data_IF_153466735682
#
_entry.id   IF_153466735682
#
_cell.length_a   1.000
_cell.length_b   1.000
_cell.length_c   1.000
_cell.angle_alpha   90.00
_cell.angle_beta   90.00
_cell.angle_gamma   90.00
#
_symmetry.space_group_name_H-M   'P 1'
#
loop_
_entity.id
_entity.type
_entity.pdbx_description
1 polymer ?
#
# COMPACT_ATOMS: atom_id res chain seq x y z
N UNK A 1 -5.81 -12.82 11.39
CA UNK A 1 -6.55 -12.01 12.70
C UNK A 1 -7.44 -11.14 11.77
N UNK A 2 -8.67 -11.02 12.48
CA UNK A 2 -9.41 -10.04 12.06
C UNK A 2 -10.15 -9.38 13.78
N UNK A 3 -10.84 -8.22 13.54
CA UNK A 3 -11.33 -7.73 14.58
C UNK A 3 -12.13 -7.89 14.99
N UNK A 4 -12.64 -8.12 16.31
CA UNK A 4 -14.09 -8.82 17.02
C UNK A 4 -15.07 -7.44 16.93
N UNK A 5 -16.28 -7.98 17.23
CA UNK A 5 -17.18 -7.25 17.71
C UNK A 5 -16.69 -6.19 18.90
N UNK A 6 -16.04 -6.42 19.89
CA UNK A 6 -15.52 -5.82 20.77
C UNK A 6 -14.78 -4.38 20.27
N UNK A 7 -13.59 -4.99 19.59
CA UNK A 7 -12.83 -4.49 19.35
C UNK A 7 -13.66 -2.86 18.66
N UNK A 8 -14.71 -3.37 17.33
CA UNK A 8 -15.45 -2.42 16.41
C UNK A 8 -15.95 -1.62 17.28
N UNK A 9 -17.18 -1.92 18.75
CA UNK A 9 -17.38 -1.21 19.34
C UNK A 9 -16.55 0.21 20.33
N UNK A 10 -15.40 -0.76 20.67
CA UNK A 10 -14.21 -0.04 21.70
C UNK A 10 -13.94 1.40 20.47
N UNK A 11 -13.40 1.36 19.12
CA UNK A 11 -13.18 2.34 18.12
C UNK A 11 -14.21 3.20 17.91
N UNK A 12 -16.24 2.37 18.14
CA UNK A 12 -16.57 3.69 17.76
C UNK A 12 -17.26 4.61 19.23
N UNK A 13 -17.04 3.90 20.38
CA UNK A 13 -17.03 4.53 21.68
C UNK A 13 -15.72 6.09 21.67
N UNK A 14 -14.61 5.49 21.00
CA UNK A 14 -13.39 6.72 21.00
C UNK A 14 -13.81 7.66 20.26
N UNK A 15 -14.64 7.34 19.03
CA UNK A 15 -14.74 8.22 17.94
C UNK A 15 -16.02 9.09 18.48
N UNK A 16 -16.52 8.84 19.05
CA UNK A 16 -18.36 9.39 19.43
C UNK A 16 -17.49 10.02 20.88
N UNK A 17 -16.69 9.84 21.65
CA UNK A 17 -16.40 10.65 22.96
C UNK A 17 -16.00 12.09 22.09
N UNK A 18 -14.79 11.73 21.15
CA UNK A 18 -14.09 13.27 20.66
C UNK A 18 -15.07 13.95 19.46
N UNK A 19 -15.92 13.27 18.50
CA UNK A 19 -16.63 13.66 17.84
C UNK A 19 -18.00 13.80 18.07
N UNK A 20 -18.83 14.28 18.96
CA UNK A 20 -20.10 14.10 19.68
C UNK A 20 -21.15 14.39 18.73
N UNK A 21 -20.67 15.36 17.54
CA UNK A 21 -21.77 16.04 16.82
C UNK A 21 -22.25 15.19 15.50
N UNK A 22 -21.11 13.68 15.55
CA UNK A 22 -20.85 13.27 14.40
C UNK A 22 -21.19 11.56 14.98
N UNK A 23 -22.20 11.79 15.62
CA UNK A 23 -22.07 10.06 16.30
C UNK A 23 -22.29 9.21 14.93
N UNK A 24 -21.52 8.19 15.17
CA UNK A 24 -20.85 7.32 14.27
C UNK A 24 -21.67 6.03 15.04
N UNK A 25 -22.26 4.52 14.03
CA UNK A 25 -22.78 3.34 14.35
C UNK A 25 -22.34 2.43 13.89
N UNK A 26 -22.31 1.02 14.22
CA UNK A 26 -21.97 0.14 13.51
C UNK A 26 -22.31 -0.37 11.97
N UNK A 27 -23.44 0.42 11.81
CA UNK A 27 -24.09 0.22 10.48
C UNK A 27 -23.13 1.47 9.13
N UNK A 28 -22.06 2.52 9.83
CA UNK A 28 -21.23 2.88 9.14
C UNK A 28 -20.04 2.23 9.36
N UNK A 29 -19.66 1.32 9.88
CA UNK A 29 -18.37 0.60 9.34
C UNK A 29 -18.14 -0.40 7.90
N UNK A 30 -17.33 0.39 7.16
CA UNK A 30 -17.18 0.03 5.93
C UNK A 30 -16.38 -1.04 5.95
N UNK A 31 -15.12 -1.22 6.94
CA UNK A 31 -14.28 -2.33 6.87
C UNK A 31 -13.33 -2.15 8.26
N UNK A 32 -13.06 -3.62 8.41
CA UNK A 32 -11.81 -3.47 9.25
C UNK A 32 -10.76 -4.33 8.92
N UNK A 33 -10.15 -4.12 9.81
CA UNK A 33 -8.48 -4.99 9.49
C UNK A 33 -7.68 -5.09 10.76
N UNK A 34 -6.62 -6.42 11.01
CA UNK A 34 -6.08 -6.61 11.98
C UNK A 34 -5.11 -7.45 11.34
N UNK A 35 -4.23 -7.21 12.30
CA UNK A 35 -2.41 -7.47 12.08
C UNK A 35 -1.57 -7.98 13.23
N UNK A 36 -0.68 -8.58 13.22
CA UNK A 36 0.03 -8.87 14.29
C UNK A 36 1.71 -7.60 13.92
N UNK A 37 1.89 -7.54 15.29
CA UNK A 37 3.45 -6.65 15.50
C UNK A 37 4.48 -7.58 15.86
N UNK A 38 5.21 -7.37 14.45
CA UNK A 38 6.80 -8.01 14.73
C UNK A 38 7.55 -7.69 16.24
N UNK A 39 7.16 -7.80 16.98
CA UNK A 39 7.72 -7.53 17.87
C UNK A 39 8.99 -8.40 18.69
N UNK A 40 10.03 -7.89 19.05
CA UNK A 40 11.34 -8.84 19.35
C UNK A 40 10.78 -8.85 20.64
N UNK A 41 11.53 -10.32 21.35
CA UNK A 41 11.66 -10.83 22.70
C UNK A 41 12.69 -10.48 23.20
N UNK A 42 12.29 -9.33 24.42
CA UNK A 42 13.88 -9.53 24.61
C UNK A 42 15.06 -11.08 25.64
N UNK A 43 16.16 -10.63 25.55
CA UNK A 43 16.45 -12.14 25.47
C UNK A 43 16.71 -12.57 27.14
N UNK A 44 16.29 -11.48 27.95
CA UNK A 44 16.14 -11.83 29.49
C UNK A 44 14.57 -12.31 29.75
N UNK A 45 14.78 -13.46 30.49
CA UNK A 45 13.87 -13.80 31.30
C UNK A 45 12.83 -12.66 32.25
N UNK A 46 12.19 -11.39 31.25
CA UNK A 46 11.62 -10.86 32.06
C UNK A 46 10.20 -11.27 32.10
N UNK A 47 9.58 -11.60 32.98
CA UNK A 47 8.41 -11.91 32.82
C UNK A 47 6.99 -11.69 32.74
N UNK A 48 5.92 -11.44 32.37
CA UNK A 48 4.85 -10.93 32.08
C UNK A 48 5.00 -9.45 31.79
N UNK A 49 5.67 -8.75 30.67
CA UNK A 49 5.72 -7.44 30.74
C UNK A 49 4.70 -7.26 29.29
N UNK A 50 4.33 -6.41 29.80
CA UNK A 50 2.80 -5.80 29.10
C UNK A 50 3.22 -5.56 27.33
N UNK A 51 2.79 -5.72 26.55
CA UNK A 51 3.00 -5.30 25.34
C UNK A 51 3.34 -4.00 24.84
N UNK A 52 2.99 -2.95 26.02
CA UNK A 52 3.19 -1.57 25.42
C UNK A 52 4.61 -1.43 26.37
N UNK A 53 5.66 -2.18 26.42
CA UNK A 53 6.55 -2.02 27.57
C UNK A 53 8.06 -2.69 26.60
N UNK A 54 7.24 -3.61 25.42
CA UNK A 54 8.12 -3.68 24.28
C UNK A 54 8.98 -3.19 23.61
N UNK A 55 10.25 -3.00 23.36
CA UNK A 55 10.95 -2.14 22.93
C UNK A 55 10.28 -2.42 21.16
N UNK A 56 10.10 -1.09 20.32
CA UNK A 56 10.10 -1.27 19.05
C UNK A 56 11.20 -0.51 17.86
N UNK A 57 12.35 -0.71 18.69
CA UNK A 57 13.42 -0.51 17.77
C UNK A 57 13.17 -1.81 17.10
N UNK A 58 14.07 -1.81 15.71
CA UNK A 58 14.10 -3.03 15.04
C UNK A 58 16.12 -3.38 15.20
N UNK A 59 15.98 -4.46 15.26
CA UNK A 59 17.19 -5.50 15.16
C UNK A 59 17.83 -6.28 13.97
N UNK A 60 19.36 -5.95 13.73
CA UNK A 60 19.88 -6.93 12.85
C UNK A 60 20.47 -8.24 13.38
N UNK A 61 20.18 -9.43 12.77
CA UNK A 61 20.75 -10.65 12.95
C UNK A 61 21.57 -11.33 12.57
N UNK A 62 22.51 -11.59 11.82
CA UNK A 62 23.35 -12.25 11.19
C UNK A 62 23.46 -13.85 11.71
N UNK A 63 22.67 -14.80 10.91
CA UNK A 63 22.85 -16.13 11.41
C UNK A 63 24.26 -16.68 10.78
N UNK A 64 24.65 -18.16 10.89
CA UNK A 64 25.64 -18.77 11.57
C UNK A 64 26.10 -19.16 9.86
N UNK A 65 25.00 -19.38 9.36
CA UNK A 65 24.70 -19.51 7.57
C UNK A 65 25.03 -17.97 6.43
N UNK A 66 25.09 -17.15 7.51
CA UNK A 66 25.46 -15.61 6.87
C UNK A 66 23.91 -15.13 6.26
N UNK A 67 22.78 -15.71 6.80
CA UNK A 67 21.49 -15.13 6.75
C UNK A 67 21.29 -13.74 7.21
N UNK A 68 21.32 -12.61 6.52
CA UNK A 68 20.70 -11.09 7.37
C UNK A 68 19.26 -11.01 8.10
N UNK A 69 19.00 -11.11 8.61
CA UNK A 69 17.49 -10.97 9.19
C UNK A 69 17.00 -9.88 10.00
N UNK A 70 16.22 -9.04 9.55
CA UNK A 70 15.80 -7.63 10.39
C UNK A 70 14.45 -7.91 10.83
N UNK A 71 14.32 -7.20 12.09
CA UNK A 71 12.97 -7.67 13.03
C UNK A 71 12.70 -6.12 13.20
N UNK A 72 11.52 -6.22 14.19
CA UNK A 72 10.73 -5.16 14.47
C UNK A 72 10.96 -3.57 13.85
N UNK A 73 11.25 -2.90 14.75
CA UNK A 73 10.56 -1.32 14.06
C UNK A 73 9.57 -0.65 14.06
N UNK A 74 9.48 0.69 13.22
CA UNK A 74 8.65 1.00 12.77
C UNK A 74 8.35 1.61 11.12
N UNK A 75 6.96 1.72 10.74
CA UNK A 75 6.68 1.76 9.13
C UNK A 75 7.28 2.92 9.21
N UNK A 76 7.41 4.26 9.77
CA UNK A 76 8.08 5.66 9.64
C UNK A 76 9.73 5.74 9.52
N UNK A 77 10.05 4.12 10.20
CA UNK A 77 11.68 4.37 9.92
C UNK A 77 12.38 3.78 9.00
N UNK A 78 10.93 2.72 7.97
CA UNK A 78 11.79 1.75 7.13
C UNK A 78 12.73 2.28 6.53
N UNK A 79 12.98 3.61 5.91
CA UNK A 79 14.24 3.65 4.92
C UNK A 79 15.70 3.54 5.70
N UNK A 80 15.20 3.85 6.88
CA UNK A 80 17.00 4.16 7.51
C UNK A 80 16.96 2.03 8.21
N UNK A 81 15.93 1.35 8.55
CA UNK A 81 15.89 -0.21 8.51
C UNK A 81 16.24 -0.34 7.09
N UNK A 82 15.99 -0.13 6.36
CA UNK A 82 16.62 -0.70 4.78
C UNK A 82 17.97 -0.56 4.58
N UNK A 83 18.60 0.65 4.97
CA UNK A 83 19.63 0.83 4.42
C UNK A 83 20.62 0.25 5.37
N UNK A 84 20.23 -0.04 6.62
CA UNK A 84 21.27 -0.32 8.00
C UNK A 84 21.45 -1.80 7.98
N UNK A 85 20.37 -2.53 7.07
CA UNK A 85 20.58 -4.20 6.83
C UNK A 85 20.95 -4.21 5.30
N UNK A 86 21.16 -3.09 4.04
CA UNK A 86 21.77 -3.54 3.53
C UNK A 86 23.14 -3.47 3.34
N UNK A 87 23.41 -2.05 4.12
CA UNK A 87 24.75 -1.62 4.81
C UNK A 87 25.37 -2.59 5.37
N UNK A 88 25.08 -3.70 5.88
CA UNK A 88 25.62 -4.88 6.55
C UNK A 88 25.50 -6.43 6.11
N UNK A 89 24.48 -6.06 5.04
CA UNK A 89 24.91 -7.18 3.78
C UNK A 89 26.33 -6.77 3.19
N UNK A 90 26.65 -5.56 2.51
CA UNK A 90 27.54 -4.92 2.03
C UNK A 90 28.41 -5.38 2.69
N UNK A 91 29.40 -5.02 3.89
CA UNK A 91 29.68 -5.41 4.76
C UNK A 91 30.16 -6.78 4.65
N UNK A 92 29.38 -7.72 5.20
CA UNK A 92 29.95 -9.14 4.70
C UNK A 92 30.19 -9.46 3.67
N UNK A 93 29.46 -8.91 2.33
CA UNK A 93 29.93 -9.96 0.57
C UNK A 93 31.63 -8.93 0.82
N UNK A 94 31.50 -7.70 1.30
CA UNK A 94 33.37 -7.37 1.55
C UNK A 94 34.25 -7.93 1.50
N UNK A 95 33.65 -8.53 3.11
CA UNK A 95 34.68 -9.76 3.84
C UNK A 95 34.93 -10.89 3.19
N UNK A 96 33.96 -11.07 2.15
CA UNK A 96 33.95 -12.60 1.88
C UNK A 96 34.36 -11.75 0.11
N UNK A 97 35.13 -10.73 -0.15
CA UNK A 97 35.63 -10.62 -1.25
C UNK A 97 35.15 -10.47 -2.63
N UNK A 98 33.59 -10.61 -2.39
CA UNK A 98 32.60 -10.75 -3.35
C UNK A 98 31.81 -9.09 -4.12
N UNK A 99 32.61 -8.10 -3.16
CA UNK A 99 32.24 -6.90 -3.71
C UNK A 99 33.33 -6.09 -3.26
N UNK A 100 33.40 -4.92 -4.14
CA UNK A 100 35.13 -4.04 -4.03
C UNK A 100 34.45 -3.16 -2.64
N UNK A 101 36.09 -2.83 -2.19
CA UNK A 101 36.10 -2.41 -0.82
C UNK A 101 35.99 -0.70 -0.56
N UNK A 102 35.64 0.13 -2.13
CA UNK A 102 35.34 1.11 -2.13
C UNK A 102 33.63 1.35 -2.70
N UNK A 103 33.07 0.20 -2.97
CA UNK A 103 31.68 0.37 -2.73
C UNK A 103 31.10 1.44 -1.93
N UNK A 104 30.37 2.69 -2.21
CA UNK A 104 29.87 3.46 -1.26
C UNK A 104 28.68 3.18 -0.79
N UNK A 105 28.61 3.73 0.43
CA UNK A 105 26.97 3.27 1.42
C UNK A 105 25.96 3.87 0.54
N UNK A 106 25.04 3.38 0.49
CA UNK A 106 23.53 3.79 0.11
C UNK A 106 23.15 5.39 0.61
N UNK A 107 23.00 6.41 -0.67
CA UNK A 107 22.72 7.68 0.06
C UNK A 107 21.36 8.05 -0.28
N UNK A 108 19.89 7.00 0.23
CA UNK A 108 18.60 7.03 -0.20
C UNK A 108 18.01 8.41 0.71
N UNK A 109 18.81 9.10 1.77
CA UNK A 109 18.15 10.23 2.21
C UNK A 109 18.44 11.08 1.80
N UNK A 110 19.45 11.05 0.40
CA UNK A 110 19.34 12.20 -0.20
C UNK A 110 18.72 12.40 -1.69
N UNK A 111 18.23 11.45 -2.00
CA UNK A 111 17.44 10.64 -3.14
C UNK A 111 16.17 10.99 -2.61
N UNK A 112 15.58 11.95 -4.20
CA UNK A 112 13.77 11.53 -3.91
C UNK A 112 13.35 10.19 -4.50
N UNK A 113 11.86 10.34 -4.53
CA UNK A 113 11.10 9.23 -4.52
C UNK A 113 10.74 9.10 -5.88
N UNK A 114 10.82 8.12 -6.69
CA UNK A 114 10.15 8.08 -8.23
C UNK A 114 9.25 9.51 -8.51
N UNK A 115 8.14 9.57 -7.97
CA UNK A 115 7.16 10.58 -7.84
C UNK A 115 7.51 11.69 -7.47
N UNK A 116 8.67 11.94 -6.79
CA UNK A 116 9.03 13.70 -6.44
C UNK A 116 10.39 13.76 -7.01
N UNK A 117 10.69 13.31 -8.30
CA UNK A 117 11.36 13.60 -9.02
C UNK A 117 11.33 14.75 -9.72
N UNK A 118 10.90 16.08 -10.19
CA UNK A 118 10.95 16.76 -10.57
C UNK A 118 9.19 17.98 -9.85
N UNK A 119 9.03 17.45 -8.71
CA UNK A 119 8.15 18.38 -7.82
C UNK A 119 8.77 19.15 -7.67
N UNK A 120 7.32 20.46 -7.61
CA UNK A 120 7.94 22.08 -7.45
C UNK A 120 8.31 21.86 -5.93
N UNK A 121 9.05 22.89 -5.38
CA UNK A 121 9.35 23.10 -4.10
C UNK A 121 8.55 24.07 -3.64
N UNK A 122 7.53 24.53 -4.24
CA UNK A 122 5.93 25.42 -3.29
C UNK A 122 5.24 24.26 -2.80
N UNK A 123 5.44 23.01 -3.36
CA UNK A 123 4.31 22.24 -3.55
C UNK A 123 2.71 22.32 -3.89
N UNK A 124 2.83 23.09 -4.98
CA UNK A 124 1.76 23.25 -6.48
C UNK A 124 1.36 22.10 -6.78
N UNK A 125 0.26 21.24 -6.19
CA UNK A 125 -0.31 19.82 -7.08
C UNK A 125 -1.29 20.48 -8.02
N UNK A 126 -1.82 21.55 -8.40
CA UNK A 126 -3.05 22.25 -9.06
C UNK A 126 -1.86 22.29 -10.51
N UNK A 127 -0.86 22.99 -10.23
CA UNK A 127 0.70 23.50 -11.15
C UNK A 127 0.73 21.83 -11.39
N UNK A 128 1.22 21.07 -11.13
CA UNK A 128 1.70 19.79 -11.72
C UNK A 128 0.65 19.25 -12.65
N UNK A 129 -0.63 19.06 -12.24
CA UNK A 129 -2.03 18.64 -12.99
C UNK A 129 -2.03 18.85 -14.33
N UNK A 130 -1.67 20.63 -13.95
CA UNK A 130 -1.88 21.20 -15.00
C UNK A 130 -0.76 21.05 -15.84
N UNK A 131 0.03 20.71 -15.69
CA UNK A 131 1.60 20.86 -16.55
C UNK A 131 1.82 19.24 -17.08
N UNK A 132 1.04 18.14 -16.25
CA UNK A 132 0.45 17.02 -17.24
C UNK A 132 -0.28 17.04 -18.01
N UNK A 133 -1.45 17.81 -18.06
CA UNK A 133 -2.55 18.22 -19.06
C UNK A 133 -1.68 18.96 -20.17
N UNK A 134 -0.66 19.57 -20.42
CA UNK A 134 -0.14 20.51 -21.12
C UNK A 134 0.70 19.00 -21.98
N UNK A 135 1.31 18.63 -21.36
CA UNK A 135 2.30 17.52 -21.64
C UNK A 135 1.40 16.02 -22.11
N UNK A 136 0.16 15.83 -21.88
CA UNK A 136 -0.56 14.89 -22.49
C UNK A 136 -1.87 14.61 -22.58
N UNK A 137 -2.05 14.89 -23.78
CA UNK A 137 -3.71 15.32 -24.05
C UNK A 137 -4.10 14.12 -23.89
N UNK A 138 -5.51 13.85 -22.87
CA UNK A 138 -6.17 12.92 -22.71
C UNK A 138 -7.10 13.73 -22.28
N UNK A 139 -8.94 12.82 -22.05
CA UNK A 139 -9.80 13.23 -21.77
C UNK A 139 -10.16 12.93 -20.54
N UNK A 140 -9.27 13.47 -19.68
CA UNK A 140 -9.38 12.95 -18.43
C UNK A 140 -10.05 14.44 -16.79
N UNK A 141 -11.06 14.40 -16.25
CA UNK A 141 -11.27 15.10 -15.47
C UNK A 141 -9.92 16.01 -15.15
N UNK A 142 -10.29 17.14 -14.60
CA UNK A 142 -9.38 17.84 -13.88
C UNK A 142 -9.23 17.19 -12.17
N UNK A 143 -10.91 16.56 -11.53
CA UNK A 143 -10.46 16.34 -10.30
C UNK A 143 -9.95 14.74 -10.82
N UNK A 144 -10.07 13.32 -11.74
CA UNK A 144 -9.21 12.88 -11.63
C UNK A 144 -8.06 12.77 -11.97
N UNK A 145 -7.20 13.77 -12.62
CA UNK A 145 -5.93 14.46 -13.11
C UNK A 145 -5.26 14.55 -11.37
N UNK A 146 -6.15 15.44 -10.55
CA UNK A 146 -5.63 16.25 -9.06
C UNK A 146 -5.42 14.93 -8.43
N UNK A 147 -6.52 13.66 -8.32
CA UNK A 147 -5.97 12.67 -7.45
C UNK A 147 -4.79 11.67 -7.78
N UNK A 148 -4.70 11.66 -9.06
CA UNK A 148 -3.93 10.70 -9.80
C UNK A 148 -2.15 11.47 -9.40
N UNK A 149 -2.26 13.29 -9.52
CA UNK A 149 -1.21 14.26 -8.98
C UNK A 149 -0.78 13.77 -7.32
N UNK A 150 -1.72 13.86 -6.71
CA UNK A 150 -2.17 13.21 -5.21
C UNK A 150 -1.38 12.22 -5.10
N UNK A 151 -1.75 11.26 -5.71
CA UNK A 151 -1.65 9.67 -5.24
C UNK A 151 0.06 9.40 -5.74
N UNK A 152 0.47 9.85 -7.31
CA UNK A 152 1.41 9.42 -7.75
C UNK A 152 2.40 10.00 -8.01
N UNK A 153 2.38 11.27 -7.44
CA UNK A 153 3.21 12.71 -7.89
C UNK A 153 3.27 12.57 -9.23
N UNK A 154 5.05 13.33 -10.04
CA UNK A 154 5.61 13.26 -10.70
C UNK A 154 5.18 12.04 -12.22
N UNK A 155 4.71 11.04 -10.93
CA UNK A 155 4.54 9.60 -12.20
C UNK A 155 2.92 9.70 -12.86
N UNK A 156 2.15 10.39 -12.30
CA UNK A 156 1.01 10.74 -13.03
C UNK A 156 0.63 11.15 -14.46
N UNK A 157 2.08 11.45 -15.13
CA UNK A 157 2.06 11.29 -16.15
C UNK A 157 2.34 10.18 -16.85
N UNK A 158 2.30 9.25 -16.57
CA UNK A 158 2.90 8.02 -16.98
C UNK A 158 1.25 7.58 -16.89
N UNK A 159 0.58 7.39 -15.92
CA UNK A 159 -0.90 7.04 -16.01
C UNK A 159 -1.82 7.57 -17.13
N UNK A 160 -1.66 8.88 -17.74
CA UNK A 160 -1.78 10.09 -18.36
C UNK A 160 -2.04 9.45 -20.03
N UNK A 161 -0.36 8.87 -19.93
CA UNK A 161 -0.46 8.28 -21.09
C UNK A 161 -0.68 6.48 -21.38
N UNK A 162 -1.01 6.41 -20.19
CA UNK A 162 -1.77 5.00 -20.54
C UNK A 162 -3.48 4.88 -20.95
N UNK A 163 -3.91 6.57 -20.66
CA UNK A 163 -5.02 6.78 -20.81
C UNK A 163 -5.07 7.80 -22.21
N UNK A 164 -4.14 7.70 -22.97
CA UNK A 164 -3.84 8.24 -23.93
C UNK A 164 -3.37 7.58 -25.21
N UNK A 165 -3.46 6.63 -24.78
CA UNK A 165 -3.24 5.12 -25.22
C UNK A 165 -4.26 3.89 -25.24
N UNK A 166 -5.03 4.76 -24.38
CA UNK A 166 -6.23 3.45 -24.30
C UNK A 166 -7.37 4.07 -23.39
N UNK A 167 -8.17 4.42 -24.27
CA UNK A 167 -9.46 5.20 -23.53
C UNK A 167 -10.06 4.42 -22.93
N UNK A 168 -10.43 3.05 -22.59
CA UNK A 168 -11.16 1.83 -21.73
C UNK A 168 -10.37 2.24 -20.26
N UNK A 169 -8.45 2.68 -20.59
CA UNK A 169 -8.07 3.11 -18.74
C UNK A 169 -8.50 4.23 -18.22
N UNK A 170 -9.23 4.89 -18.83
CA UNK A 170 -10.25 6.12 -17.91
C UNK A 170 -11.34 6.05 -17.52
N UNK A 171 -12.03 4.39 -17.60
CA UNK A 171 -13.04 3.86 -17.00
C UNK A 171 -12.86 4.25 -15.31
N UNK A 172 -13.68 4.36 -14.69
CA UNK A 172 -13.78 3.99 -13.22
C UNK A 172 -13.42 2.91 -12.97
N UNK A 173 -12.75 2.44 -11.87
CA UNK A 173 -12.81 1.24 -11.52
C UNK A 173 -14.44 0.52 -10.44
N UNK A 174 -14.74 1.58 -10.16
CA UNK A 174 -16.33 1.44 -9.52
C UNK A 174 -16.77 2.65 -10.17
N UNK A 175 -18.19 2.64 -10.63
CA UNK A 175 -18.99 3.77 -11.12
C UNK A 175 -19.30 4.79 -9.71
N UNK A 176 -18.74 5.99 -10.57
CA UNK A 176 -19.27 6.89 -9.50
C UNK A 176 -17.75 7.21 -8.47
N UNK A 177 -16.78 6.83 -8.40
CA UNK A 177 -15.31 7.14 -7.70
C UNK A 177 -14.50 7.21 -8.73
N UNK A 178 -13.38 8.38 -8.19
CA UNK A 178 -12.45 8.93 -9.05
C UNK A 178 -11.55 7.73 -9.56
N UNK A 179 -11.24 7.06 -8.78
CA UNK A 179 -10.16 5.33 -9.31
C UNK A 179 -10.59 5.22 -11.01
N UNK A 180 -9.00 5.06 -11.69
CA UNK A 180 -9.47 4.75 -12.62
C UNK A 180 -8.92 3.57 -13.29
N UNK A 181 -9.07 2.92 -14.43
CA UNK A 181 -8.87 1.19 -14.82
C UNK A 181 -7.16 1.77 -15.13
N UNK A 182 -6.66 3.10 -15.69
CA UNK A 182 -5.17 3.35 -15.47
C UNK A 182 -4.20 2.70 -14.28
N UNK A 183 -4.79 2.99 -12.79
CA UNK A 183 -4.32 2.61 -11.61
C UNK A 183 -4.06 0.92 -11.79
N UNK A 184 -4.58 0.24 -12.26
CA UNK A 184 -4.90 -1.10 -12.37
C UNK A 184 -3.78 -1.52 -13.23
N UNK A 185 -2.89 -0.87 -14.73
CA UNK A 185 -2.28 -1.04 -15.55
C UNK A 185 -1.17 -0.82 -14.88
N UNK A 186 -1.10 0.46 -14.12
CA UNK A 186 0.37 0.95 -13.55
C UNK A 186 0.81 0.29 -12.27
N UNK A 187 -0.24 -0.36 -11.98
CA UNK A 187 -0.05 -0.96 -10.21
C UNK A 187 0.43 -2.06 -10.72
N UNK A 188 0.11 -2.93 -12.13
CA UNK A 188 1.04 -4.66 -12.03
C UNK A 188 2.25 -3.87 -12.88
N UNK A 189 2.18 -2.83 -13.88
CA UNK A 189 3.54 -2.73 -14.59
C UNK A 189 4.69 -2.21 -13.51
N UNK A 190 4.45 -1.40 -13.17
CA UNK A 190 5.50 -0.40 -12.16
C UNK A 190 5.32 -0.74 -10.54
N UNK A 191 4.26 -1.04 -10.36
CA UNK A 191 4.04 -1.37 -8.80
C UNK A 191 4.06 -2.83 -8.65
N UNK A 192 4.52 -3.45 -9.21
CA UNK A 192 4.54 -5.00 -8.94
C UNK A 192 2.92 -5.37 -8.26
N UNK A 193 1.82 -5.41 -8.75
CA UNK A 193 1.16 -5.67 -8.16
C UNK A 193 0.14 -7.36 -8.69
N UNK A 194 0.06 -8.30 -7.98
CA UNK A 194 0.09 -9.72 -8.58
C UNK A 194 -1.33 -10.25 -8.11
N UNK A 195 -2.12 -8.98 -7.56
CA UNK A 195 -3.23 -10.00 -7.09
C UNK A 195 -4.59 -8.96 -6.92
N UNK A 196 -5.93 -8.98 -7.37
CA UNK A 196 -7.00 -7.89 -7.42
C UNK A 196 -6.92 -7.59 -5.89
N UNK A 197 -6.68 -7.93 -4.97
CA UNK A 197 -6.11 -7.38 -3.57
C UNK A 197 -5.28 -6.57 -3.66
N UNK A 198 -3.94 -6.49 -4.03
CA UNK A 198 -3.08 -5.56 -4.37
C UNK A 198 -3.78 -4.18 -5.40
N UNK A 199 -4.61 -4.34 -6.17
CA UNK A 199 -5.02 -3.12 -6.60
C UNK A 199 -6.05 -2.78 -5.41
N UNK A 200 -7.38 -3.34 -5.03
CA UNK A 200 -8.21 -3.02 -4.48
C UNK A 200 -8.32 -2.39 -2.68
N UNK A 201 -7.18 -3.16 -2.58
CA UNK A 201 -6.79 -2.59 -1.07
C UNK A 201 -5.43 -1.78 -1.11
N UNK A 202 -4.17 -2.22 -1.30
CA UNK A 202 -3.21 -1.45 -1.58
C UNK A 202 -2.82 -0.56 -2.50
N UNK A 203 -3.23 -0.10 -3.66
CA UNK A 203 -2.90 0.61 -4.51
C UNK A 203 -4.07 1.55 -4.25
N UNK A 204 -5.28 1.48 -4.70
CA UNK A 204 -6.46 2.32 -4.25
C UNK A 204 -7.21 2.29 -3.52
N UNK A 205 -6.85 1.66 -2.58
CA UNK A 205 -7.77 1.94 -1.07
C UNK A 205 -9.26 1.48 -1.53
N UNK A 206 -9.70 1.08 -2.44
CA UNK A 206 -11.58 1.39 -2.79
C UNK A 206 -11.54 0.57 -1.61
N UNK A 207 -11.23 -0.98 -0.89
CA UNK A 207 -11.54 -1.42 0.01
C UNK A 207 -11.76 -1.14 1.29
N UNK A 208 -11.76 0.36 1.59
CA UNK A 208 -11.83 1.11 2.63
C UNK A 208 -12.55 1.83 2.75
N UNK A 209 -12.79 2.62 1.26
CA UNK A 209 -13.99 3.58 1.30
C UNK A 209 -15.11 3.49 0.45
N UNK A 210 -14.93 2.10 -0.02
CA UNK A 210 -16.34 1.64 -0.98
C UNK A 210 -17.01 0.94 -0.28
N UNK A 211 -18.63 0.97 0.04
CA UNK A 211 -19.84 0.67 0.81
C UNK A 211 -19.62 -1.34 0.84
N UNK A 212 -19.34 -1.62 -0.64
CA UNK A 212 -19.18 -2.93 -0.87
C UNK A 212 -17.80 -3.60 -1.01
N UNK A 213 -16.82 -2.62 -0.78
CA UNK A 213 -15.36 -3.19 -0.56
C UNK A 213 -14.78 -3.22 -2.01
N UNK A 214 -15.04 -2.75 -3.17
CA UNK A 214 -14.94 -3.34 -4.44
C UNK A 214 -15.14 -4.20 -4.75
N UNK A 215 -16.23 -5.23 -4.32
CA UNK A 215 -16.60 -6.64 -4.62
C UNK A 215 -16.94 -6.54 -6.22
N UNK A 216 -18.36 -5.32 -6.75
CA UNK A 216 -18.51 -5.36 -8.02
C UNK A 216 -17.77 -4.95 -8.92
N UNK A 217 -16.56 -4.54 -8.28
CA UNK A 217 -15.16 -4.25 -9.48
C UNK A 217 -14.20 -5.18 -9.72
N UNK A 218 -14.17 -6.79 -8.86
CA UNK A 218 -13.27 -7.39 -8.76
C UNK A 218 -13.16 -8.12 -9.48
N UNK A 219 -14.03 -8.41 -10.37
CA UNK A 219 -13.90 -9.08 -12.07
C UNK A 219 -13.47 -8.15 -12.71
N UNK A 220 -13.72 -7.27 -13.10
CA UNK A 220 -13.43 -6.25 -14.19
C UNK A 220 -11.52 -6.27 -13.86
N UNK A 221 -11.21 -5.70 -12.86
CA UNK A 221 -9.94 -5.82 -12.34
C UNK A 221 -9.14 -6.50 -12.75
N UNK A 222 -9.64 -7.98 -12.16
CA UNK A 222 -9.35 -9.32 -12.87
C UNK A 222 -9.05 -9.36 -14.22
N UNK A 223 -9.98 -8.95 -14.95
CA UNK A 223 -10.20 -8.98 -16.56
C UNK A 223 -9.24 -8.20 -17.05
N UNK A 224 -8.59 -6.98 -16.06
CA UNK A 224 -7.55 -5.89 -16.85
C UNK A 224 -6.31 -6.44 -16.73
N UNK A 225 -5.97 -7.37 -15.66
CA UNK A 225 -4.95 -7.67 -14.96
C UNK A 225 -4.02 -9.08 -15.77
N UNK A 226 -5.22 -10.21 -16.04
CA UNK A 226 -5.24 -11.17 -16.72
C UNK A 226 -3.69 -10.99 -17.86
N UNK A 227 -4.04 -10.14 -18.75
CA UNK A 227 -3.64 -9.86 -19.76
C UNK A 227 -1.75 -9.49 -19.72
N UNK A 228 -1.84 -8.75 -18.71
CA UNK A 228 -0.64 -8.29 -18.28
C UNK A 228 -0.24 -8.91 -17.28
N UNK A 229 -0.67 -10.07 -16.96
CA UNK A 229 0.12 -10.95 -15.68
C UNK A 229 0.38 -12.28 -16.64
N UNK A 230 -0.07 -12.63 -17.71
CA UNK A 230 -0.16 -14.12 -18.62
C UNK A 230 -1.16 -14.73 -17.44
N UNK A 231 -1.64 -14.40 -17.09
CA UNK A 231 -2.96 -15.14 -16.11
C UNK A 231 -4.11 -16.30 -16.84
N UNK A 232 -3.67 -17.49 -16.37
CA UNK A 232 -4.96 -18.48 -16.85
C UNK A 232 -6.43 -18.38 -16.34
N UNK A 233 -7.45 -18.67 -17.21
CA UNK A 233 -8.82 -18.40 -16.59
C UNK A 233 -9.04 -18.78 -15.05
N UNK A 234 -8.54 -19.67 -14.74
CA UNK A 234 -8.11 -20.19 -13.48
C UNK A 234 -7.25 -19.48 -12.65
N UNK A 235 -6.30 -19.18 -12.97
CA UNK A 235 -5.70 -17.85 -11.90
C UNK A 235 -6.32 -16.77 -11.50
N UNK A 236 -6.56 -16.14 -12.78
CA UNK A 236 -7.93 -15.08 -12.60
C UNK A 236 -9.61 -15.21 -11.35
N UNK A 237 -9.61 -16.48 -12.04
CA UNK A 237 -10.91 -16.77 -10.30
C UNK A 237 -10.19 -16.73 -9.67
N UNK A 238 -8.82 -17.22 -9.04
CA UNK A 238 -8.26 -17.75 -7.74
C UNK A 238 -7.58 -16.42 -7.29
N UNK A 239 -7.43 -15.45 -8.22
CA UNK A 239 -7.63 -14.21 -7.26
C UNK A 239 -8.43 -13.23 -7.04
N UNK A 240 -9.79 -13.50 -7.81
CA UNK A 240 -10.81 -12.98 -7.32
C UNK A 240 -11.52 -13.81 -5.88
N UNK A 241 -11.86 -15.14 -5.82
CA UNK A 241 -11.89 -15.64 -4.64
C UNK A 241 -11.12 -15.10 -3.26
N UNK A 242 -9.96 -15.22 -3.58
CA UNK A 242 -9.21 -14.64 -2.89
C UNK A 242 -9.22 -12.93 -2.01
N UNK A 243 -9.76 -12.73 -3.05
CA UNK A 243 -10.14 -11.19 -2.44
C UNK A 243 -11.69 -11.10 -2.34
N UNK A 244 -12.69 -12.06 -2.45
CA UNK A 244 -13.89 -12.31 -1.97
C UNK A 244 -13.68 -12.70 -0.41
N UNK A 245 -12.69 -13.69 -0.18
CA UNK A 245 -12.32 -14.10 1.19
C UNK A 245 -11.68 -13.42 2.08
N UNK A 246 -10.71 -12.51 1.40
CA UNK A 246 -10.34 -10.70 2.41
C UNK A 246 -11.42 -10.21 3.17
N UNK A 247 -12.45 -9.64 2.12
CA UNK A 247 -13.74 -9.20 2.41
C UNK A 247 -14.53 -9.90 3.37
N UNK A 248 -15.11 -11.00 3.35
CA UNK A 248 -15.55 -12.31 4.34
C UNK A 248 -14.75 -11.72 5.45
N UNK A 249 -13.28 -11.83 5.91
CA UNK A 249 -12.85 -11.74 6.73
C UNK A 249 -13.04 -10.29 7.49
N UNK A 250 -13.16 -9.35 6.60
CA UNK A 250 -13.08 -7.69 7.08
C UNK A 250 -14.36 -7.80 7.75
N UNK A 251 -15.57 -8.38 7.18
CA UNK A 251 -17.00 -8.40 7.34
C UNK A 251 -17.53 -9.31 8.69
N UNK A 252 -16.60 -10.13 9.00
CA UNK A 252 -16.63 -11.34 9.97
C UNK A 252 -17.08 -10.99 11.80
N UNK A 253 -17.02 -9.91 11.94
CA UNK A 253 -17.66 -9.38 13.68
C UNK A 253 -18.94 -9.22 13.18
N UNK A 254 -19.28 -8.73 11.87
CA UNK A 254 -20.84 -8.89 12.33
C UNK A 254 -21.44 -10.42 12.13
N UNK A 255 -20.73 -11.10 12.22
CA UNK A 255 -21.34 -12.52 12.54
C UNK A 255 -22.05 -12.77 14.05
N UNK A 256 -20.97 -12.08 14.64
CA UNK A 256 -20.83 -11.90 16.14
C UNK A 256 -21.91 -11.24 17.24
N UNK A 257 -23.09 -9.82 16.46
CA UNK A 257 -24.15 -9.61 16.29
C UNK A 257 -25.19 -10.70 16.82
#
# INVERSE_FOLDING_TARGET
>A
ECATLEDVDYLIDAANHYFPNNMISRDDVISTWAGLRPLIQPEADMGDMAESQVSREHQIHIGEDGLVTIAGGKLTTYRKMAKECVDTAVQILKLMGQLPEDLVSGQTYKNPLPGAIGWPEDDDHEAVAKQISEECECEMSDATRLHLVDTYGMRALELSRICAGDPSALEPIVPGRIEIMAQVDFGVREEFAASVADILVRRTQIFFRDEDQGLTAAHAVADRMAPLLGWSDEDRQRSIEAYEAEVALSRRWREEL
#
